data_IF_556404432505
#
_entry.id   IF_556404432505
#
_cell.length_a   1.000
_cell.length_b   1.000
_cell.length_c   1.000
_cell.angle_alpha   90.00
_cell.angle_beta   90.00
_cell.angle_gamma   90.00
#
_symmetry.space_group_name_H-M   'P 1'
#
loop_
_entity.id
_entity.type
_entity.pdbx_description
1 polymer ?
#
# COMPACT_ATOMS: atom_id res chain seq x y z
N UNK A 1 -10.74 -0.28 -20.63
CA UNK A 1 -9.27 -0.89 -21.33
C UNK A 1 -8.45 0.69 -21.51
N UNK A 2 -7.70 1.48 -21.20
CA UNK A 2 -7.52 2.53 -21.46
C UNK A 2 -6.30 2.50 -22.68
N UNK A 3 -6.35 1.27 -23.30
CA UNK A 3 -5.16 1.24 -24.84
C UNK A 3 -3.85 0.85 -23.89
N UNK A 4 -3.67 0.68 -22.99
CA UNK A 4 -2.12 0.22 -22.35
C UNK A 4 -1.77 -1.52 -22.51
N UNK A 5 -0.66 -1.75 -22.43
CA UNK A 5 -0.10 -3.33 -22.59
C UNK A 5 0.52 -2.77 -21.49
N UNK A 6 -0.04 -3.92 -19.82
CA UNK A 6 0.61 -4.64 -18.90
C UNK A 6 1.53 -5.33 -18.55
N UNK A 7 2.75 -5.76 -18.03
CA UNK A 7 3.65 -6.48 -17.85
C UNK A 7 3.61 -6.88 -16.41
N UNK A 8 3.04 -7.74 -15.96
CA UNK A 8 2.90 -8.03 -14.52
C UNK A 8 4.60 -8.63 -13.92
N UNK A 9 4.77 -8.22 -12.59
CA UNK A 9 6.25 -8.97 -12.13
C UNK A 9 5.80 -8.79 -10.78
N UNK A 10 6.53 -10.74 -10.25
CA UNK A 10 6.98 -10.58 -8.77
C UNK A 10 8.05 -11.39 -8.67
N UNK A 11 8.28 -12.09 -7.38
CA UNK A 11 9.53 -12.88 -7.20
C UNK A 11 8.98 -14.25 -7.58
N UNK A 12 7.84 -14.28 -7.38
CA UNK A 12 7.07 -15.80 -7.91
C UNK A 12 7.71 -16.43 -9.55
N UNK A 13 7.99 -17.73 -9.47
CA UNK A 13 7.92 -17.99 -10.79
C UNK A 13 6.80 -17.99 -11.92
N UNK A 14 5.67 -17.96 -11.56
CA UNK A 14 4.51 -17.63 -12.70
C UNK A 14 3.06 -16.97 -11.64
N UNK A 15 2.83 -15.92 -11.99
CA UNK A 15 1.52 -15.31 -11.44
C UNK A 15 0.80 -16.80 -10.73
N UNK A 16 0.37 -16.32 -9.20
CA UNK A 16 -0.05 -16.71 -8.64
C UNK A 16 -1.93 -15.73 -7.80
N UNK A 17 -1.78 -14.86 -8.25
CA UNK A 17 -3.24 -14.38 -8.26
C UNK A 17 -4.11 -14.25 -8.81
N UNK A 18 -5.07 -13.94 -7.97
CA UNK A 18 -6.52 -14.40 -8.74
C UNK A 18 -6.98 -14.05 -9.95
N UNK A 19 -7.17 -15.23 -10.88
CA UNK A 19 -7.41 -14.58 -12.40
C UNK A 19 -8.86 -15.17 -12.51
N UNK A 20 -9.57 -13.62 -12.11
CA UNK A 20 -11.20 -13.58 -12.35
C UNK A 20 -12.04 -12.95 -13.31
N UNK A 21 -10.95 -12.57 -14.30
CA UNK A 21 -11.55 -11.53 -15.11
C UNK A 21 -11.79 -9.85 -14.77
N UNK A 22 -11.39 -10.16 -13.16
CA UNK A 22 -11.76 -8.59 -12.62
C UNK A 22 -10.30 -7.89 -12.29
N UNK A 23 -9.14 -8.98 -11.77
CA UNK A 23 -7.83 -8.60 -11.89
C UNK A 23 -7.55 -8.64 -13.41
N UNK A 24 -6.75 -8.09 -13.96
CA UNK A 24 -5.97 -8.02 -14.99
C UNK A 24 -5.15 -9.63 -15.36
N UNK A 25 -5.44 -10.51 -15.61
CA UNK A 25 -4.63 -11.97 -15.27
C UNK A 25 -4.24 -12.36 -16.83
N UNK A 26 -4.41 -11.57 -18.01
CA UNK A 26 -4.17 -11.95 -19.27
C UNK A 26 -3.04 -10.94 -19.81
N UNK A 27 -2.86 -10.20 -19.35
CA UNK A 27 -1.38 -9.53 -19.07
C UNK A 27 0.49 -10.46 -18.94
N UNK A 28 1.23 -10.33 -19.96
CA UNK A 28 2.12 -10.80 -19.96
C UNK A 28 2.86 -11.08 -18.58
N UNK A 29 3.62 -11.83 -18.05
CA UNK A 29 4.08 -11.89 -16.43
C UNK A 29 5.57 -12.52 -16.99
N UNK A 30 6.49 -11.88 -16.04
CA UNK A 30 7.68 -12.08 -15.78
C UNK A 30 8.32 -12.08 -13.97
N UNK A 31 9.07 -13.46 -14.42
CA UNK A 31 9.70 -13.24 -12.57
C UNK A 31 10.88 -12.13 -12.33
N UNK A 32 10.85 -11.45 -11.63
CA UNK A 32 11.70 -10.77 -11.19
C UNK A 32 12.44 -10.71 -9.82
N UNK A 33 13.45 -11.15 -8.91
CA UNK A 33 14.05 -10.54 -8.05
C UNK A 33 14.41 -8.96 -8.16
N UNK A 34 13.55 -8.18 -7.69
CA UNK A 34 13.99 -7.11 -6.97
C UNK A 34 15.57 -6.53 -6.51
N UNK A 35 15.86 -7.41 -6.05
CA UNK A 35 17.35 -7.80 -5.05
C UNK A 35 18.56 -7.88 -5.81
N UNK A 36 18.12 -8.03 -7.28
CA UNK A 36 19.54 -8.61 -8.27
C UNK A 36 18.90 -7.30 -9.10
N UNK A 37 20.58 -6.77 -9.20
CA UNK A 37 20.27 -5.65 -10.21
C UNK A 37 20.89 -5.79 -11.75
N UNK A 38 21.41 -6.89 -11.59
CA UNK A 38 21.56 -7.35 -13.17
C UNK A 38 20.18 -7.80 -14.17
N UNK A 39 19.18 -8.27 -12.60
CA UNK A 39 18.31 -9.01 -13.67
C UNK A 39 16.93 -7.92 -13.56
N UNK A 40 17.35 -6.93 -12.69
CA UNK A 40 16.35 -5.47 -12.79
C UNK A 40 16.83 -5.09 -14.08
N UNK A 41 17.74 -4.76 -14.23
CA UNK A 41 18.62 -4.05 -15.41
C UNK A 41 18.22 -5.00 -17.00
N UNK A 42 18.19 -6.01 -16.72
CA UNK A 42 18.32 -6.89 -18.42
C UNK A 42 16.66 -6.67 -18.16
N UNK A 43 15.67 -6.97 -17.37
CA UNK A 43 14.31 -7.05 -17.91
C UNK A 43 13.41 -6.26 -17.92
N UNK A 44 14.08 -5.00 -16.90
CA UNK A 44 13.51 -3.59 -17.47
C UNK A 44 13.73 -3.00 -19.04
N UNK A 45 15.05 -3.19 -18.99
CA UNK A 45 15.79 -3.26 -20.52
C UNK A 45 15.12 -3.14 -21.70
N UNK A 46 14.71 -4.83 -21.67
CA UNK A 46 14.29 -5.84 -22.61
C UNK A 46 12.50 -5.50 -22.77
N UNK A 47 12.14 -5.36 -21.94
CA UNK A 47 10.76 -4.26 -21.81
C UNK A 47 10.54 -2.99 -22.36
N UNK A 48 11.58 -2.14 -22.45
CA UNK A 48 11.48 -0.83 -22.23
C UNK A 48 9.76 -0.13 -21.91
N UNK A 49 9.88 -0.03 -20.93
CA UNK A 49 8.50 0.48 -20.51
C UNK A 49 8.02 1.92 -20.69
N UNK A 50 6.83 2.71 -20.53
CA UNK A 50 6.62 4.12 -20.99
C UNK A 50 6.56 4.57 -19.07
N UNK A 51 6.34 3.49 -18.41
CA UNK A 51 5.76 3.97 -17.02
C UNK A 51 6.08 2.99 -16.23
N UNK A 52 6.79 2.20 -14.98
CA UNK A 52 7.20 1.31 -13.81
C UNK A 52 5.85 1.72 -13.08
N UNK A 53 5.12 0.64 -12.42
CA UNK A 53 4.85 1.15 -11.26
C UNK A 53 4.97 0.03 -9.95
N UNK A 54 5.79 0.25 -9.74
CA UNK A 54 6.50 -0.03 -8.30
C UNK A 54 5.53 -0.32 -6.89
N UNK A 55 5.19 -1.37 -6.96
CA UNK A 55 4.23 -2.37 -6.01
C UNK A 55 4.97 -2.98 -4.87
N UNK A 56 5.98 -3.69 -5.18
CA UNK A 56 6.81 -4.74 -4.48
C UNK A 56 7.30 -4.18 -3.42
N UNK A 57 7.10 -4.62 -2.29
CA UNK A 57 7.65 -4.21 -0.92
C UNK A 57 7.77 -5.52 -0.02
N UNK A 58 8.27 -5.62 1.07
CA UNK A 58 7.98 -6.20 2.61
C UNK A 58 7.50 -5.76 3.11
N UNK A 59 5.98 -6.23 3.70
CA UNK A 59 5.52 -5.69 4.63
C UNK A 59 4.93 -6.28 5.75
N UNK A 60 5.74 -7.33 5.94
CA UNK A 60 5.10 -8.35 7.30
C UNK A 60 6.33 -6.81 8.34
N UNK A 61 5.21 -6.09 8.97
CA UNK A 61 6.03 -4.97 9.72
C UNK A 61 6.78 -5.61 10.94
N UNK A 62 6.00 -6.71 11.68
CA UNK A 62 6.47 -6.97 12.92
C UNK A 62 7.68 -7.83 12.46
N UNK A 63 7.67 -8.56 11.36
CA UNK A 63 8.74 -9.61 11.15
C UNK A 63 9.88 -8.40 10.59
N UNK A 64 9.71 -7.45 10.33
CA UNK A 64 10.67 -6.43 9.64
C UNK A 64 11.69 -6.16 11.16
N UNK A 65 11.37 -6.37 12.22
CA UNK A 65 12.19 -6.05 13.43
C UNK A 65 12.72 -6.85 14.10
N UNK A 66 12.72 -8.20 13.56
CA UNK A 66 13.90 -9.32 13.42
C UNK A 66 15.31 -9.20 13.20
N UNK A 67 16.19 -9.35 14.27
CA UNK A 67 17.37 -8.89 13.43
C UNK A 67 18.31 -9.59 12.04
N UNK A 68 17.72 -10.74 12.10
CA UNK A 68 18.43 -12.02 10.85
C UNK A 68 17.51 -11.37 9.77
N UNK A 69 16.51 -10.70 9.68
CA UNK A 69 15.51 -10.00 8.68
C UNK A 69 15.89 -8.38 7.79
N UNK A 70 16.48 -7.70 8.71
CA UNK A 70 16.69 -6.65 8.72
C UNK A 70 16.99 -5.82 7.58
N UNK A 71 18.40 -6.55 7.07
CA UNK A 71 19.18 -6.46 5.74
C UNK A 71 18.16 -6.80 4.86
N UNK A 72 17.12 -8.01 4.66
CA UNK A 72 16.63 -8.57 3.51
C UNK A 72 15.47 -7.74 3.45
N UNK A 73 14.69 -6.94 4.72
CA UNK A 73 13.83 -5.82 4.16
C UNK A 73 14.49 -4.73 3.30
N UNK A 74 15.59 -4.17 3.94
CA UNK A 74 16.39 -2.78 3.23
C UNK A 74 16.87 -3.43 1.87
N UNK A 75 17.41 -4.96 1.80
CA UNK A 75 17.65 -4.76 0.25
C UNK A 75 16.46 -5.16 -1.26
N UNK A 76 15.04 -5.05 -0.05
CA UNK A 76 13.72 -5.24 -1.21
C UNK A 76 13.65 -4.33 -1.20
N UNK A 77 13.15 -3.23 0.50
CA UNK A 77 12.61 -2.01 0.29
C UNK A 77 13.46 -0.59 -0.77
N UNK A 78 14.25 -0.99 0.17
CA UNK A 78 15.33 0.31 -0.38
C UNK A 78 16.65 -0.11 -1.46
N UNK A 79 17.09 -1.04 -1.62
CA UNK A 79 18.07 -1.19 -2.85
C UNK A 79 17.36 -2.19 -3.89
N UNK A 80 16.56 -2.28 -4.30
CA UNK A 80 15.02 -2.87 -5.19
C UNK A 80 14.33 -1.87 -5.89
N UNK A 81 14.00 -0.81 -5.06
CA UNK A 81 13.96 0.28 -4.98
C UNK A 81 14.64 0.90 -6.17
N UNK A 82 16.17 0.94 -5.79
CA UNK A 82 17.30 2.04 -6.37
C UNK A 82 17.18 1.39 -7.26
N UNK A 83 17.68 -0.19 -7.54
CA UNK A 83 17.82 -0.92 -8.76
C UNK A 83 16.44 -0.37 -10.23
N UNK A 84 15.88 -0.58 -9.64
CA UNK A 84 14.53 0.37 -10.50
C UNK A 84 14.60 1.31 -11.09
N UNK A 85 14.52 2.22 -10.16
CA UNK A 85 14.88 3.97 -10.26
C UNK A 85 16.13 4.22 -11.33
N UNK A 86 17.41 3.34 -11.53
CA UNK A 86 18.77 3.48 -11.67
C UNK A 86 18.41 2.87 -13.12
N UNK A 87 17.18 2.26 -13.65
CA UNK A 87 17.19 1.92 -14.81
C UNK A 87 15.95 2.58 -15.54
N UNK A 88 14.70 2.81 -15.02
CA UNK A 88 14.27 3.92 -15.43
C UNK A 88 14.83 5.27 -15.65
N UNK A 89 16.03 5.51 -14.89
CA UNK A 89 16.75 7.14 -15.20
C UNK A 89 17.36 7.02 -16.74
N UNK A 90 17.89 5.45 -17.14
CA UNK A 90 18.68 5.26 -17.94
C UNK A 90 17.65 5.20 -19.45
N UNK A 91 16.46 5.13 -19.34
CA UNK A 91 15.77 4.72 -20.27
C UNK A 91 14.67 6.19 -20.12
N UNK A 92 15.08 7.22 -19.45
CA UNK A 92 13.82 8.02 -19.14
C UNK A 92 12.61 7.87 -18.75
N UNK A 93 11.90 6.46 -18.37
CA UNK A 93 10.72 6.44 -18.37
C UNK A 93 9.66 6.69 -16.73
N UNK A 94 8.69 7.12 -16.88
CA UNK A 94 7.93 7.41 -15.53
C UNK A 94 8.32 6.26 -14.46
N UNK A 95 8.46 6.32 -13.05
CA UNK A 95 8.28 5.46 -11.58
C UNK A 95 7.49 6.04 -10.86
N UNK A 96 6.32 5.41 -10.69
CA UNK A 96 5.61 5.47 -9.76
C UNK A 96 5.57 4.13 -8.43
N UNK A 97 6.12 4.82 -7.32
CA UNK A 97 6.56 4.40 -6.09
C UNK A 97 5.30 3.93 -4.91
N UNK A 98 4.73 2.95 -4.47
CA UNK A 98 3.96 2.82 -3.32
C UNK A 98 4.58 3.14 -2.01
N UNK A 99 4.51 3.90 -1.43
CA UNK A 99 4.79 4.22 -0.13
C UNK A 99 3.57 4.09 0.89
N UNK A 100 4.60 4.41 2.47
CA UNK A 100 3.31 4.07 3.11
C UNK A 100 3.51 5.75 4.45
N UNK A 101 2.18 5.43 5.36
CA UNK A 101 1.94 6.59 6.55
C UNK A 101 3.25 6.29 7.17
N UNK A 102 4.15 5.77 7.72
CA UNK A 102 4.70 4.42 8.44
C UNK A 102 6.19 5.53 8.26
N UNK A 103 6.38 6.38 7.07
CA UNK A 103 7.69 7.56 6.82
C UNK A 103 7.59 8.29 7.90
N UNK A 104 6.45 8.78 8.61
CA UNK A 104 6.21 9.52 9.71
C UNK A 104 6.29 9.12 11.03
N UNK A 105 6.55 9.91 12.14
CA UNK A 105 6.41 9.84 13.45
C UNK A 105 5.60 9.25 14.08
N UNK A 106 4.17 8.88 13.70
CA UNK A 106 2.58 9.16 14.24
C UNK A 106 2.14 10.04 15.06
N UNK A 107 2.68 10.87 15.12
CA UNK A 107 2.24 11.49 16.55
C UNK A 107 1.28 12.78 15.97
N UNK A 108 0.70 13.63 16.96
CA UNK A 108 -0.03 14.56 16.91
C UNK A 108 -1.85 14.28 16.52
N UNK A 109 -2.26 14.91 15.76
CA UNK A 109 -3.97 15.14 15.40
C UNK A 109 -4.01 15.41 13.86
N UNK A 110 -3.47 16.49 13.33
CA UNK A 110 -3.29 16.97 12.34
C UNK A 110 -2.89 15.91 10.73
N UNK A 111 -3.65 15.91 9.93
CA UNK A 111 -3.10 15.19 8.86
C UNK A 111 -1.95 15.19 8.03
N UNK A 112 -1.03 14.55 8.07
CA UNK A 112 0.25 14.87 7.09
C UNK A 112 0.28 15.11 5.69
N UNK A 113 1.08 16.21 5.29
CA UNK A 113 0.68 17.09 4.39
C UNK A 113 1.61 16.09 2.90
N UNK A 114 1.17 15.96 1.97
CA UNK A 114 2.24 15.15 0.83
C UNK A 114 3.28 15.49 0.86
N UNK A 115 4.08 17.15 1.12
CA UNK A 115 5.19 17.35 1.01
C UNK A 115 5.75 17.38 2.20
N UNK A 116 5.48 17.33 3.02
CA UNK A 116 6.05 17.33 4.68
C UNK A 116 7.53 16.48 4.43
N UNK A 117 8.27 16.64 4.93
CA UNK A 117 9.83 16.16 4.85
C UNK A 117 10.17 15.74 6.40
N UNK A 118 9.21 16.20 7.39
CA UNK A 118 9.29 15.37 8.91
C UNK A 118 9.46 14.02 9.11
N UNK A 119 10.56 13.32 8.68
CA UNK A 119 10.20 12.25 8.34
C UNK A 119 10.92 11.44 10.12
N UNK A 120 10.05 10.97 10.15
CA UNK A 120 10.71 10.42 12.04
C UNK A 120 10.24 8.48 11.85
N UNK A 121 10.12 7.92 10.92
CA UNK A 121 9.94 6.43 11.00
C UNK A 121 10.34 6.02 12.29
N UNK A 122 9.05 5.06 12.57
CA UNK A 122 9.25 4.38 14.03
C UNK A 122 9.94 2.76 14.41
N UNK A 123 9.81 2.38 13.24
CA UNK A 123 10.40 1.31 12.78
C UNK A 123 10.98 0.74 11.28
N UNK A 124 11.73 -0.95 11.53
CA UNK A 124 12.35 -0.93 10.36
C UNK A 124 11.81 -0.84 8.83
N UNK A 125 10.48 -0.90 8.61
CA UNK A 125 9.67 -1.08 7.88
C UNK A 125 9.37 -0.27 7.01
N UNK A 126 8.96 1.28 8.19
CA UNK A 126 8.97 2.63 7.89
C UNK A 126 10.24 3.33 7.08
N UNK A 127 11.34 3.15 8.02
CA UNK A 127 12.80 3.51 7.31
C UNK A 127 13.13 2.65 6.46
N UNK A 128 12.96 1.40 6.56
CA UNK A 128 13.10 1.47 4.44
C UNK A 128 12.38 1.76 3.56
N UNK A 129 11.16 1.98 3.84
CA UNK A 129 10.13 2.34 3.22
C UNK A 129 10.56 3.86 2.37
N UNK A 130 11.08 5.10 3.44
CA UNK A 130 11.63 5.66 3.67
C UNK A 130 13.02 6.19 2.65
N UNK A 131 13.46 5.28 3.05
CA UNK A 131 14.95 5.04 2.34
C UNK A 131 14.96 4.83 0.63
N UNK A 132 13.39 4.21 0.80
CA UNK A 132 12.82 3.55 -1.13
C UNK A 132 12.36 5.12 -1.54
N UNK A 133 11.35 5.82 -0.88
CA UNK A 133 11.24 7.30 -1.29
C UNK A 133 11.96 8.24 -1.75
N UNK A 134 13.30 8.17 -0.83
CA UNK A 134 14.51 8.82 -0.85
C UNK A 134 15.64 8.75 -2.41
N UNK A 135 15.73 6.53 -2.37
CA UNK A 135 16.19 6.71 -3.94
C UNK A 135 15.49 7.09 -5.17
N UNK A 136 14.42 6.57 -5.20
CA UNK A 136 13.23 7.34 -6.02
C UNK A 136 13.22 8.86 -6.76
N UNK A 137 13.45 9.93 -5.51
CA UNK A 137 13.34 11.44 -5.54
C UNK A 137 14.65 11.92 -5.75
N UNK A 138 15.32 11.53 -5.55
CA UNK A 138 17.46 11.23 -5.82
C UNK A 138 17.54 11.10 -7.10
N UNK A 139 17.06 9.93 -7.76
CA UNK A 139 17.68 9.47 -8.93
C UNK A 139 16.96 10.01 -9.81
N UNK A 140 15.73 10.33 -10.32
CA UNK A 140 14.14 10.94 -11.44
C UNK A 140 13.25 12.00 -10.53
N UNK A 141 13.44 12.73 -12.08
CA UNK A 141 12.48 14.00 -11.97
C UNK A 141 11.31 13.75 -12.76
N UNK A 142 10.89 12.32 -13.40
CA UNK A 142 9.43 12.01 -13.81
C UNK A 142 9.28 11.02 -12.60
N UNK A 143 8.90 11.21 -11.15
CA UNK A 143 8.54 10.33 -10.49
C UNK A 143 6.69 10.62 -9.71
N UNK A 144 6.02 9.96 -9.45
CA UNK A 144 5.06 9.79 -8.30
C UNK A 144 5.49 8.79 -7.14
N UNK A 145 5.16 9.43 -6.43
CA UNK A 145 5.69 8.51 -4.88
C UNK A 145 3.94 9.08 -3.84
N UNK A 146 3.72 8.01 -3.80
CA UNK A 146 2.20 7.49 -3.30
C UNK A 146 2.07 7.12 -2.36
N UNK A 147 1.76 7.91 -1.07
CA UNK A 147 1.69 7.13 0.19
C UNK A 147 0.47 6.66 0.49
N UNK A 148 0.07 5.52 1.21
CA UNK A 148 -1.36 4.80 1.17
C UNK A 148 -1.31 4.20 2.91
N UNK A 149 -2.21 3.62 3.61
CA UNK A 149 -2.51 3.85 4.78
C UNK A 149 -3.75 2.31 4.50
N UNK A 150 -3.65 1.31 5.48
CA UNK A 150 -4.52 0.60 5.94
C UNK A 150 -5.23 -0.37 4.23
N UNK A 151 -3.99 -0.97 3.74
CA UNK A 151 -4.35 -1.64 2.22
C UNK A 151 -5.82 -2.67 2.34
N UNK A 152 -6.40 -2.80 1.77
CA UNK A 152 -7.14 -3.53 1.46
C UNK A 152 -7.43 -4.42 0.03
N UNK A 153 -7.42 -5.84 0.02
CA UNK A 153 -7.59 -6.32 -1.36
C UNK A 153 -8.17 -7.83 -1.51
N UNK A 154 -8.20 -7.87 -2.70
CA UNK A 154 -8.84 -9.39 -3.28
C UNK A 154 -7.55 -10.53 -2.87
N UNK A 155 -5.98 -10.23 -3.11
CA UNK A 155 -5.23 -10.68 -3.33
C UNK A 155 -4.62 -10.84 -2.08
N UNK A 156 -3.43 -11.61 -1.64
CA UNK A 156 -2.96 -11.45 -0.08
C UNK A 156 -3.92 -11.52 1.07
N UNK A 157 -3.15 -11.92 2.56
CA UNK A 157 -4.04 -11.42 3.48
C UNK A 157 -3.97 -10.04 3.53
N UNK A 158 -5.27 -9.62 4.86
CA UNK A 158 -5.41 -8.07 5.68
C UNK A 158 -6.33 -7.95 6.35
N UNK A 159 -6.26 -7.00 7.05
CA UNK A 159 -7.10 -6.45 8.38
C UNK A 159 -8.58 -7.22 8.13
N UNK A 160 -9.15 -6.51 6.64
CA UNK A 160 -10.77 -7.40 6.69
C UNK A 160 -10.56 -8.88 6.72
N UNK A 161 -10.27 -9.63 6.15
CA UNK A 161 -9.93 -10.70 6.22
C UNK A 161 -9.95 -11.44 7.62
N UNK A 162 -9.02 -10.71 8.25
CA UNK A 162 -8.41 -11.55 9.39
C UNK A 162 -9.43 -11.36 10.43
N UNK A 163 -10.46 -10.23 9.97
CA UNK A 163 -11.55 -9.65 10.91
C UNK A 163 -13.08 -10.79 10.93
N UNK A 164 -13.13 -10.56 9.15
CA UNK A 164 -14.08 -11.81 9.08
C UNK A 164 -13.48 -12.97 9.64
N UNK A 165 -12.82 -13.62 9.56
CA UNK A 165 -12.05 -15.23 10.10
C UNK A 165 -12.39 -15.30 11.45
N UNK A 166 -11.87 -14.27 12.39
CA UNK A 166 -11.82 -14.10 13.70
C UNK A 166 -13.56 -13.64 13.70
N UNK A 167 -14.62 -13.18 13.34
CA UNK A 167 -15.89 -12.70 13.41
C UNK A 167 -16.13 -14.10 13.51
N UNK A 168 -16.33 -14.85 12.93
CA UNK A 168 -16.65 -16.14 12.27
C UNK A 168 -16.75 -17.04 13.82
N UNK A 169 -15.48 -17.15 14.61
CA UNK A 169 -15.19 -18.41 15.33
C UNK A 169 -15.29 -18.04 16.93
N UNK A 170 -15.42 -15.88 17.34
CA UNK A 170 -15.30 -16.04 18.38
C UNK A 170 -16.77 -14.75 18.48
N UNK A 171 -17.51 -14.74 20.21
CA UNK A 171 -18.33 -14.09 20.03
C UNK A 171 -17.52 -12.58 20.41
N UNK A 172 -16.35 -12.46 20.68
CA UNK A 172 -15.58 -11.25 21.08
C UNK A 172 -14.45 -10.84 20.70
N UNK A 173 -14.31 -9.97 20.02
CA UNK A 173 -12.75 -9.16 19.88
C UNK A 173 -12.29 -7.81 20.15
N UNK A 174 -10.85 -7.93 20.71
CA UNK A 174 -10.28 -6.72 20.99
C UNK A 174 -9.82 -6.00 19.87
N UNK A 175 -9.74 -4.87 20.19
CA UNK A 175 -9.22 -3.98 18.56
C UNK A 175 -8.67 -2.17 19.23
N UNK A 176 -7.70 -1.74 18.49
CA UNK A 176 -7.30 -0.78 18.90
C UNK A 176 -8.06 0.56 18.81
N UNK A 177 -8.38 1.43 19.18
CA UNK A 177 -9.29 2.57 18.95
C UNK A 177 -8.42 4.02 18.91
N UNK A 178 -6.98 3.54 19.39
CA UNK A 178 -6.32 4.95 19.55
C UNK A 178 -5.18 5.00 18.08
N UNK A 179 -5.42 3.94 17.34
CA UNK A 179 -4.54 4.33 16.05
C UNK A 179 -5.56 4.99 15.08
N UNK A 180 -5.48 5.97 14.65
CA UNK A 180 -6.44 6.47 13.32
C UNK A 180 -5.61 7.07 12.11
N UNK A 181 -6.76 6.64 10.81
CA UNK A 181 -5.93 6.63 9.73
C UNK A 181 -7.49 6.43 8.46
N UNK A 182 -7.16 6.29 7.75
CA UNK A 182 -8.16 5.75 6.94
C UNK A 182 -8.05 4.63 5.58
N UNK A 183 -8.73 3.39 5.37
CA UNK A 183 -8.54 2.46 4.52
C UNK A 183 -8.33 3.00 3.10
N UNK A 184 -7.16 1.97 2.35
CA UNK A 184 -7.32 1.71 1.18
C UNK A 184 -7.71 0.66 0.27
N UNK A 185 -8.69 0.63 -0.40
CA UNK A 185 -9.56 -0.46 -1.26
C UNK A 185 -7.97 -0.27 -2.36
N UNK A 186 -7.06 -1.36 -2.76
CA UNK A 186 -6.23 -1.48 -3.80
C UNK A 186 -7.24 -1.63 -5.60
N UNK A 187 -8.27 -1.94 -5.27
CA UNK A 187 -9.13 -1.45 -7.04
C UNK A 187 -9.53 0.01 -7.02
N UNK A 188 -9.93 0.25 -6.01
CA UNK A 188 -9.91 2.03 -6.32
C UNK A 188 -8.79 2.91 -7.03
N UNK A 189 -7.57 2.18 -5.83
CA UNK A 189 -6.32 3.05 -5.68
C UNK A 189 -5.72 2.36 -7.25
N UNK A 190 -5.53 1.49 -7.97
CA UNK A 190 -5.65 1.19 -9.02
C UNK A 190 -5.76 2.05 -10.19
N UNK A 191 -7.20 2.47 -10.40
CA UNK A 191 -7.34 3.53 -11.12
C UNK A 191 -6.75 4.89 -11.07
N UNK A 192 -6.58 5.49 -10.14
CA UNK A 192 -5.41 6.91 -9.71
C UNK A 192 -4.22 6.42 -9.95
N UNK A 193 -3.53 5.66 -9.86
CA UNK A 193 -1.97 4.96 -10.09
C UNK A 193 -1.97 4.86 -11.91
N UNK A 194 -3.09 4.46 -12.90
CA UNK A 194 -3.10 4.38 -13.63
C UNK A 194 -3.41 6.21 -14.12
N UNK A 195 -4.52 6.95 -13.90
CA UNK A 195 -4.41 8.29 -13.95
C UNK A 195 -3.43 8.54 -13.99
N UNK A 196 -2.62 8.77 -13.15
CA UNK A 196 -1.26 9.43 -12.32
C UNK A 196 -0.12 9.22 -13.68
N UNK A 197 -0.27 8.14 -14.08
CA UNK A 197 1.47 7.46 -15.11
C UNK A 197 1.00 8.15 -16.29
N UNK A 198 -0.59 8.57 -17.17
CA UNK A 198 -1.37 9.10 -17.65
C UNK A 198 -0.57 10.33 -17.62
N UNK A 199 -0.34 10.94 -16.84
CA UNK A 199 -0.08 12.61 -16.73
C UNK A 199 1.36 12.68 -16.49
N UNK A 200 2.16 14.44 -16.15
CA UNK A 200 2.86 14.60 -15.99
C UNK A 200 3.09 15.73 -14.89
N UNK A 201 2.18 15.16 -13.75
CA UNK A 201 1.92 15.75 -12.39
C UNK A 201 3.07 15.19 -11.45
N UNK A 202 4.26 15.22 -11.70
CA UNK A 202 5.10 14.25 -10.45
C UNK A 202 5.40 14.90 -9.38
N UNK A 203 5.40 14.13 -8.25
CA UNK A 203 5.89 14.05 -7.21
C UNK A 203 5.14 13.78 -5.92
N UNK A 204 5.54 13.91 -4.71
CA UNK A 204 4.48 13.06 -3.80
C UNK A 204 2.89 13.25 -3.40
N UNK A 205 2.19 12.33 -3.13
CA UNK A 205 1.03 12.40 -2.90
C UNK A 205 0.59 11.32 -1.91
N UNK A 206 -0.65 11.66 -1.21
CA UNK A 206 -1.53 10.86 -0.24
C UNK A 206 -2.30 10.38 -0.74
N UNK A 207 -2.71 8.94 -0.81
CA UNK A 207 -3.70 8.40 -1.52
C UNK A 207 -4.64 7.23 -0.83
N UNK A 208 -5.56 7.54 -0.14
CA UNK A 208 -6.54 6.65 0.73
C UNK A 208 -8.03 6.86 0.13
N UNK A 209 -8.96 6.31 0.57
CA UNK A 209 -10.05 6.12 0.37
C UNK A 209 -10.35 7.41 1.19
N UNK A 210 -12.33 8.01 0.53
CA UNK A 210 -12.68 9.18 1.59
C UNK A 210 -13.84 8.70 2.35
N UNK A 211 -14.01 9.17 3.40
CA UNK A 211 -15.22 9.03 4.52
C UNK A 211 -14.43 9.25 5.33
N UNK A 212 -13.45 9.95 5.81
CA UNK A 212 -13.12 10.90 6.89
C UNK A 212 -12.25 9.63 8.00
N UNK A 213 -11.70 10.00 8.88
CA UNK A 213 -10.76 8.67 9.48
C UNK A 213 -11.24 8.47 10.96
N UNK A 214 -10.76 7.16 10.57
CA UNK A 214 -11.47 6.27 12.07
C UNK A 214 -10.29 5.61 12.51
N UNK A 215 -10.66 4.73 13.28
CA UNK A 215 -9.79 4.17 14.63
C UNK A 215 -10.15 2.11 13.98
N UNK A 216 -8.82 1.55 14.13
CA UNK A 216 -9.06 0.11 13.79
C UNK A 216 -10.26 -0.13 14.36
N UNK A 217 -10.56 -0.06 15.57
CA UNK A 217 -11.73 0.01 16.06
C UNK A 217 -13.18 -0.16 15.39
N UNK A 218 -13.22 1.15 14.77
CA UNK A 218 -14.37 1.76 13.79
C UNK A 218 -14.94 0.83 12.47
N UNK A 219 -13.41 0.46 12.09
CA UNK A 219 -13.34 -0.27 10.90
C UNK A 219 -13.78 -1.67 11.44
N UNK A 220 -13.56 -2.20 12.13
CA UNK A 220 -13.97 -3.64 12.76
C UNK A 220 -15.44 -3.61 13.01
N UNK A 221 -16.32 -2.57 13.63
CA UNK A 221 -17.29 -2.28 13.40
C UNK A 221 -18.04 -2.58 12.53
N UNK A 222 -17.41 -1.51 11.39
CA UNK A 222 -18.21 -1.27 10.13
C UNK A 222 -17.67 -3.07 8.95
N UNK A 223 -16.83 -3.51 9.51
CA UNK A 223 -16.61 -4.14 9.16
C UNK A 223 -18.09 -5.70 9.50
N UNK A 224 -17.99 -5.85 10.23
CA UNK A 224 -19.03 -6.81 11.06
C UNK A 224 -20.43 -6.24 11.09
N UNK A 225 -20.52 -5.29 10.99
CA UNK A 225 -22.25 -4.55 10.53
C UNK A 225 -22.22 -5.19 9.15
N UNK A 226 -21.29 -4.59 8.00
CA UNK A 226 -21.76 -4.75 6.75
C UNK A 226 -21.94 -6.63 6.55
N UNK A 227 -21.07 -7.37 6.95
CA UNK A 227 -21.01 -8.46 6.43
C UNK A 227 -21.94 -9.39 7.52
N UNK A 228 -23.13 -8.90 8.71
CA UNK A 228 -24.01 -9.30 9.22
C UNK A 228 -23.40 -10.28 10.09
N UNK A 229 -22.49 -9.54 11.18
CA UNK A 229 -21.98 -10.65 12.33
C UNK A 229 -22.32 -9.60 13.29
N UNK A 230 -22.55 -10.68 14.70
CA UNK A 230 -22.90 -10.00 16.01
C UNK A 230 -21.86 -10.39 16.80
N UNK A 231 -20.67 -10.36 16.63
CA UNK A 231 -19.58 -10.12 17.09
C UNK A 231 -18.94 -9.27 18.01
N UNK A 232 -19.21 -9.28 19.30
CA UNK A 232 -18.89 -7.62 20.08
C UNK A 232 -17.51 -7.20 20.04
N UNK A 233 -17.53 -6.33 19.53
CA UNK A 233 -15.61 -5.61 19.35
C UNK A 233 -15.78 -4.61 20.48
N UNK A 234 -14.73 -4.86 21.52
CA UNK A 234 -14.02 -3.94 22.43
C UNK A 234 -13.08 -3.15 21.90
N UNK A 235 -13.41 -1.55 21.99
CA UNK A 235 -12.12 -0.95 22.00
C UNK A 235 -11.17 -1.02 22.99
N UNK A 236 -9.56 -0.89 22.77
CA UNK A 236 -8.20 -1.07 23.86
C UNK A 236 -7.60 0.00 23.05
N UNK A 237 -6.96 0.96 24.00
CA UNK A 237 -5.41 1.54 23.12
C UNK A 237 -4.67 0.54 22.73
N UNK A 238 -3.70 0.80 22.22
CA UNK A 238 -2.08 0.13 21.75
C UNK A 238 -1.66 -0.23 23.19
N UNK A 239 -1.71 0.37 24.31
CA UNK A 239 -1.16 -0.50 25.22
C UNK A 239 -1.36 -1.39 26.02
N UNK A 240 -2.89 -1.57 26.12
CA UNK A 240 -3.75 -2.72 26.16
C UNK A 240 -3.92 -3.39 25.26
N UNK A 241 -3.50 -3.20 24.16
CA UNK A 241 -3.17 -4.71 23.33
C UNK A 241 -1.66 -5.30 23.52
N UNK A 242 -0.88 -4.45 23.30
CA UNK A 242 0.19 -5.40 23.97
C UNK A 242 1.14 -6.21 23.07
N UNK A 243 0.17 -6.66 22.23
CA UNK A 243 0.63 -7.69 21.02
C UNK A 243 1.60 -7.30 19.81
N UNK A 244 2.04 -5.80 19.61
CA UNK A 244 2.74 -5.83 18.00
C UNK A 244 4.15 -5.57 18.93
N UNK A 245 4.57 -6.56 17.59
CA UNK A 245 6.56 -5.94 17.79
C UNK A 245 6.88 -4.82 17.23
N UNK A 246 6.42 -4.53 16.44
CA UNK A 246 6.87 -2.73 15.77
C UNK A 246 5.78 -1.98 16.46
N UNK A 247 6.64 -0.66 16.79
CA UNK A 247 5.96 0.29 16.70
C UNK A 247 4.98 0.72 15.86
N UNK A 248 3.85 1.06 16.28
CA UNK A 248 2.84 1.65 14.95
C UNK A 248 2.10 3.19 15.33
N UNK A 249 2.23 3.76 14.04
CA UNK A 249 1.96 5.12 14.16
C UNK A 249 0.35 5.19 15.22
N UNK A 250 0.08 6.30 16.10
CA UNK A 250 -1.05 6.86 16.55
C UNK A 250 -2.06 7.36 15.48
N UNK A 251 -1.43 8.56 14.73
CA UNK A 251 -1.57 9.06 13.77
C UNK A 251 -1.32 8.90 12.19
N UNK A 252 -2.26 8.00 11.76
CA UNK A 252 -1.72 7.56 10.19
C UNK A 252 -2.89 8.88 9.11
N UNK A 253 -2.88 9.74 9.91
CA UNK A 253 -4.22 10.68 8.99
C UNK A 253 -2.87 11.13 7.42
N UNK A 254 -3.51 10.94 6.86
CA UNK A 254 -3.03 11.14 5.36
C UNK A 254 -3.83 12.46 4.79
N UNK A 255 -3.43 13.61 4.51
CA UNK A 255 -3.90 14.59 3.79
C UNK A 255 -3.99 14.11 2.22
N UNK A 256 -5.00 14.57 1.57
CA UNK A 256 -5.44 14.22 -0.07
C UNK A 256 -5.77 15.19 -1.11
N UNK A 257 -5.91 16.18 -0.27
CA UNK A 257 -6.03 17.57 -0.86
C UNK A 257 -5.01 17.86 -2.61
N UNK A 258 -4.01 17.13 -2.69
CA UNK A 258 -3.22 17.73 -3.39
C UNK A 258 -3.55 16.75 -4.79
N UNK A 259 -4.18 15.51 -4.46
CA UNK A 259 -5.05 15.13 -6.15
C UNK A 259 -5.76 16.03 -6.39
N UNK A 260 -7.01 16.36 -5.95
CA UNK A 260 -8.00 16.99 -6.54
C UNK A 260 -6.79 18.65 -6.90
N UNK A 261 -6.12 19.29 -6.38
CA UNK A 261 -5.40 20.66 -6.70
C UNK A 261 -5.00 20.28 -7.92
N UNK A 262 -4.18 18.96 -8.21
CA UNK A 262 -3.81 18.93 -9.69
C UNK A 262 -4.98 17.90 -10.35
N UNK A 263 -5.67 17.82 -10.13
CA UNK A 263 -7.03 17.54 -11.25
C UNK A 263 -7.37 15.85 -11.10
N UNK A 264 -6.82 15.10 -9.94
CA UNK A 264 -7.29 13.26 -10.36
C UNK A 264 -8.54 13.65 -9.37
N UNK A 265 -9.05 12.68 -9.36
CA UNK A 265 -10.63 12.01 -9.26
C UNK A 265 -10.15 11.40 -7.28
N UNK A 266 -10.81 11.47 -6.65
CA UNK A 266 -10.10 11.28 -5.25
C UNK A 266 -11.00 9.62 -5.38
N UNK A 267 -10.41 8.98 -4.34
CA UNK A 267 -10.90 7.80 -4.40
C UNK A 267 -12.48 7.67 -3.63
N UNK A 268 -13.28 6.59 -3.90
CA UNK A 268 -14.67 6.45 -3.35
C UNK A 268 -14.26 6.43 -1.75
N UNK A 269 -15.86 6.70 -1.24
CA UNK A 269 -15.59 6.67 0.22
C UNK A 269 -15.48 5.00 0.23
N UNK A 270 -14.47 4.95 2.07
CA UNK A 270 -14.30 3.47 2.18
C UNK A 270 -15.32 3.15 2.73
N UNK A 271 -16.37 2.96 3.05
CA UNK A 271 -17.52 2.36 3.91
C UNK A 271 -17.94 1.53 1.98
N UNK A 272 -17.95 2.33 1.19
CA UNK A 272 -18.80 2.08 -0.50
C UNK A 272 -17.49 0.90 -0.55
N UNK A 273 -16.22 1.30 -0.58
CA UNK A 273 -15.26 0.25 -1.22
C UNK A 273 -15.09 -0.63 -0.23
N UNK A 274 -15.26 -0.55 1.24
CA UNK A 274 -15.58 -1.93 2.00
C UNK A 274 -16.82 -2.69 1.44
N UNK A 275 -18.21 -2.27 1.01
CA UNK A 275 -19.64 -3.02 0.45
C UNK A 275 -18.92 -3.62 -0.65
N UNK A 276 -18.34 -2.91 -1.55
CA UNK A 276 -18.09 -3.53 -2.64
C UNK A 276 -16.89 -4.72 -2.67
N UNK A 277 -15.79 -4.53 -1.98
CA UNK A 277 -15.48 -5.54 -2.11
C UNK A 277 -15.68 -6.52 -1.16
N UNK A 278 -16.68 -6.93 -0.19
CA UNK A 278 -17.07 -8.11 0.63
C UNK A 278 -17.88 -8.68 -0.17
N UNK A 279 -18.49 -7.60 -1.28
CA UNK A 279 -20.11 -8.07 -2.44
C UNK A 279 -18.98 -9.21 -3.56
N UNK A 280 -17.62 -8.68 -3.59
CA UNK A 280 -16.79 -9.69 -4.54
C UNK A 280 -16.54 -11.00 -4.05
N UNK A 281 -15.94 -10.61 -2.66
CA UNK A 281 -15.43 -12.09 -1.83
C UNK A 281 -16.44 -13.21 -1.71
N UNK A 282 -18.26 -12.85 -1.51
CA UNK A 282 -19.24 -13.57 -1.14
C UNK A 282 -19.34 -14.20 -2.33
N UNK A 283 -19.08 -13.43 -3.66
CA UNK A 283 -19.76 -13.79 -4.92
C UNK A 283 -18.96 -14.91 -5.44
N UNK A 284 -17.74 -15.14 -4.51
CA UNK A 284 -16.88 -16.63 -4.88
C UNK A 284 -16.68 -17.89 -3.79
N UNK A 285 -17.57 -17.29 -2.59
CA UNK A 285 -17.31 -18.37 -1.76
C UNK A 285 -18.88 -19.41 -2.16
#
# INVERSE_FOLDING_TARGET
MRGHVGIGSDLAPAYSGMADGTAVTTAPYVSLDITDADVVRRVISDVQPDAVIHCAAWTAVDMAEDDDKVAQVRAVNAGGTQHIADVCKKLDCKMLYLSTDYVFNGQGTEPWQPDCKDYQPLNVYGQTKLEGELAVSQTLEKYFIVRIAWVFGQNGKNFVKTMLNVGKTHDTVRVVNDQIGTPTYTFDLARLLVDMIESDKYGYYHATNEGGYISWYDFTCEIYRQAGYTTKVIPVTTEEYGLSKAKRPFNSRLDKSKLVANGFQPLPDWKDALRRYLGNLVARS
#
